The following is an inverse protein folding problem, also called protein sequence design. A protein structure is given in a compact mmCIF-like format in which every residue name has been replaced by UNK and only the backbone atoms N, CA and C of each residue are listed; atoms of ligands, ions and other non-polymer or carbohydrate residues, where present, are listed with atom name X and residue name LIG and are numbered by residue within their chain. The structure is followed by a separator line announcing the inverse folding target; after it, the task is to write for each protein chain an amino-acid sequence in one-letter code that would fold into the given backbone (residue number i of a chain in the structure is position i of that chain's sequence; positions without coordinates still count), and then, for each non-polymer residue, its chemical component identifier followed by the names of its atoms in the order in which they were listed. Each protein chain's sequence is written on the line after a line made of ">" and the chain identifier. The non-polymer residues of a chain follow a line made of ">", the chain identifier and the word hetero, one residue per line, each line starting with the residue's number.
data_IF_242368424631
#
_entry.id   IF_242368424631
#
_cell.length_a   1.000
_cell.length_b   1.000
_cell.length_c   1.000
_cell.angle_alpha   90.00
_cell.angle_beta   90.00
_cell.angle_gamma   90.00
#
_symmetry.space_group_name_H-M   'P 1'
#
loop_
_entity.id
_entity.type
_entity.pdbx_description
1 polymer ?
#
# COMPACT_ATOMS: atom_id res chain seq x y z
N UNK A 1 -0.93 -67.29 -1.32
CA UNK A 1 0.01 -66.40 -0.94
C UNK A 1 -1.02 -65.03 -1.27
N UNK A 2 -1.48 -64.72 0.07
CA UNK A 2 -0.96 -63.73 1.28
C UNK A 2 -1.41 -62.61 0.33
N UNK A 3 -1.99 -61.95 0.52
CA UNK A 3 -1.68 -60.21 0.24
C UNK A 3 -2.87 -59.62 1.72
N UNK A 4 -1.57 -59.44 2.76
CA UNK A 4 -2.24 -58.52 3.67
C UNK A 4 -2.94 -57.33 3.63
N UNK A 5 -3.56 -57.01 4.76
CA UNK A 5 -4.37 -55.32 4.85
C UNK A 5 -2.79 -54.73 5.93
N UNK A 6 -2.66 -53.49 5.66
CA UNK A 6 -2.30 -52.48 6.25
C UNK A 6 -3.12 -51.47 6.92
N UNK A 7 -3.54 -51.68 7.52
CA UNK A 7 -4.33 -50.21 8.17
C UNK A 7 -2.72 -49.54 8.46
N UNK A 8 -2.97 -47.98 8.08
CA UNK A 8 -1.87 -46.91 8.68
C UNK A 8 -2.87 -46.33 9.83
N UNK A 9 -2.31 -46.56 11.27
CA UNK A 9 -2.87 -45.93 12.62
C UNK A 9 -1.99 -44.33 11.94
N UNK A 10 -2.62 -43.03 12.24
CA UNK A 10 -1.95 -41.98 12.15
C UNK A 10 -2.08 -41.67 13.86
N UNK A 11 -0.49 -41.42 14.06
CA UNK A 11 -0.76 -41.14 15.39
C UNK A 11 0.32 -39.68 15.60
N UNK A 12 -1.39 -38.76 15.92
CA UNK A 12 -1.42 -37.57 16.38
C UNK A 12 -0.18 -37.55 17.20
N UNK A 13 0.72 -37.22 17.17
CA UNK A 13 1.87 -36.40 17.80
C UNK A 13 1.69 -34.65 17.51
N UNK A 14 0.61 -34.03 18.89
CA UNK A 14 0.75 -32.91 18.90
C UNK A 14 2.44 -32.33 19.59
N UNK A 15 2.41 -31.39 18.47
CA UNK A 15 4.18 -30.47 18.43
C UNK A 15 3.36 -29.54 19.47
N UNK A 16 3.17 -29.53 20.56
CA UNK A 16 3.24 -28.14 21.68
C UNK A 16 4.68 -27.99 21.66
N UNK A 17 5.44 -27.19 21.35
CA UNK A 17 6.62 -26.69 21.86
C UNK A 17 6.53 -25.26 21.56
N UNK A 18 5.80 -25.00 23.18
CA UNK A 18 6.01 -23.10 23.13
C UNK A 18 7.45 -23.07 24.34
N UNK A 19 8.43 -22.80 23.03
CA UNK A 19 9.54 -22.21 23.66
C UNK A 19 8.87 -20.88 23.85
N UNK A 20 9.05 -20.58 25.25
CA UNK A 20 8.06 -19.47 25.54
C UNK A 20 9.73 -17.92 25.25
N UNK A 21 8.89 -18.08 24.19
CA UNK A 21 9.79 -15.87 23.77
C UNK A 21 10.34 -15.29 25.08
N UNK A 22 11.37 -14.89 25.94
CA UNK A 22 10.95 -14.40 27.26
C UNK A 22 11.44 -12.68 26.56
N UNK A 23 11.81 -12.46 24.99
CA UNK A 23 11.98 -10.92 24.40
C UNK A 23 11.34 -11.38 23.45
N UNK A 24 11.28 -9.55 22.52
CA UNK A 24 10.60 -9.41 21.38
C UNK A 24 11.50 -8.43 21.06
N UNK A 25 12.45 -8.43 19.22
CA UNK A 25 12.77 -7.55 18.57
C UNK A 25 11.88 -7.01 18.34
N UNK A 26 12.80 -5.21 18.48
CA UNK A 26 11.88 -4.38 18.10
C UNK A 26 13.39 -3.35 17.09
N UNK A 27 12.67 -2.85 16.25
CA UNK A 27 13.00 -1.78 15.15
C UNK A 27 12.60 -0.52 15.54
N UNK A 28 13.57 0.57 15.83
CA UNK A 28 13.71 1.70 15.61
C UNK A 28 13.97 2.59 14.24
N UNK A 29 13.04 3.37 13.71
CA UNK A 29 13.71 4.49 12.75
C UNK A 29 13.64 5.62 13.58
N UNK A 30 14.12 5.76 14.88
CA UNK A 30 13.90 7.02 15.33
C UNK A 30 15.43 7.94 14.18
N UNK A 31 15.49 9.44 14.23
CA UNK A 31 16.16 10.67 13.62
C UNK A 31 17.53 10.28 14.51
N UNK A 32 17.89 9.24 15.55
CA UNK A 32 19.09 9.03 15.94
C UNK A 32 20.10 8.48 14.86
N UNK A 33 21.41 8.95 14.98
CA UNK A 33 21.86 8.05 13.48
C UNK A 33 21.87 6.41 13.60
N UNK A 34 22.05 6.08 15.15
CA UNK A 34 21.78 4.74 15.35
C UNK A 34 20.21 4.15 15.15
N UNK A 35 20.54 3.31 14.30
CA UNK A 35 18.87 2.20 14.12
C UNK A 35 19.42 0.92 15.27
N UNK A 36 19.04 0.80 16.24
CA UNK A 36 19.66 -0.61 17.42
C UNK A 36 18.14 -1.69 17.19
N UNK A 37 18.22 -2.63 16.96
CA UNK A 37 17.91 -3.90 17.29
C UNK A 37 17.56 -3.42 18.82
N UNK A 38 16.40 -3.85 19.67
CA UNK A 38 16.34 -3.85 20.93
C UNK A 38 15.45 -4.90 21.37
N UNK A 39 16.29 -6.30 21.85
CA UNK A 39 15.80 -6.81 22.51
C UNK A 39 14.82 -6.64 23.46
N UNK A 40 13.44 -6.42 23.61
CA UNK A 40 12.73 -5.85 24.68
C UNK A 40 12.05 -7.15 25.16
N UNK A 41 11.32 -6.26 25.84
CA UNK A 41 10.22 -7.49 26.94
C UNK A 41 9.00 -7.72 26.08
N UNK A 42 8.33 -9.37 25.74
CA UNK A 42 7.28 -9.26 24.90
C UNK A 42 6.04 -8.36 25.97
N UNK A 43 5.33 -7.83 24.97
CA UNK A 43 4.31 -6.57 25.98
C UNK A 43 2.80 -7.77 26.38
N UNK A 44 2.30 -7.35 27.56
CA UNK A 44 0.99 -8.18 27.82
C UNK A 44 0.11 -7.93 27.29
N UNK A 45 -0.92 -8.87 27.01
CA UNK A 45 -2.04 -9.22 26.48
C UNK A 45 -3.08 -8.01 26.65
N UNK A 46 -3.46 -6.83 26.25
CA UNK A 46 -4.45 -6.09 26.85
C UNK A 46 -5.90 -6.78 26.98
N UNK A 47 -6.94 -6.75 28.82
CA UNK A 47 -7.63 -7.15 28.81
C UNK A 47 -8.95 -7.70 27.74
N UNK A 48 -8.91 -6.03 27.01
CA UNK A 48 -10.05 -5.83 25.86
C UNK A 48 -9.52 -6.05 24.56
N UNK A 49 -8.34 -6.55 24.59
CA UNK A 49 -7.66 -6.47 23.00
C UNK A 49 -6.67 -7.69 22.71
N UNK A 50 -6.21 -7.34 21.86
CA UNK A 50 -5.33 -9.04 21.42
C UNK A 50 -3.78 -9.11 21.45
N UNK A 51 -2.92 -9.69 21.53
CA UNK A 51 -1.54 -9.22 21.16
C UNK A 51 -1.62 -10.59 19.46
N UNK A 52 -1.02 -9.30 18.61
CA UNK A 52 -0.61 -10.45 16.92
C UNK A 52 0.52 -10.49 17.05
N UNK A 53 1.32 -11.25 16.53
CA UNK A 53 2.33 -12.14 16.38
C UNK A 53 2.60 -11.52 14.79
N UNK A 54 3.51 -10.67 14.55
CA UNK A 54 3.68 -10.42 12.80
C UNK A 54 4.44 -11.19 12.55
N UNK A 55 3.98 -11.21 11.14
CA UNK A 55 4.78 -12.37 10.19
C UNK A 55 5.38 -11.54 9.13
N UNK A 56 4.65 -10.42 8.55
CA UNK A 56 5.22 -9.29 7.39
C UNK A 56 5.12 -7.78 7.88
N UNK A 57 5.97 -7.02 7.74
CA UNK A 57 5.68 -5.86 8.00
C UNK A 57 5.95 -4.99 6.60
N UNK A 58 5.19 -4.02 5.97
CA UNK A 58 5.48 -3.50 4.73
C UNK A 58 6.30 -1.94 5.13
N UNK A 59 7.55 -1.61 4.03
CA UNK A 59 8.43 -0.46 4.09
C UNK A 59 7.67 0.23 3.94
N UNK A 60 6.64 1.67 4.65
CA UNK A 60 6.03 3.05 4.02
C UNK A 60 6.69 4.09 4.10
N UNK A 61 6.09 4.78 3.19
CA UNK A 61 6.27 6.28 3.21
C UNK A 61 5.36 6.89 4.05
N UNK A 62 5.37 8.04 4.52
CA UNK A 62 4.48 8.75 4.80
C UNK A 62 4.66 10.10 5.00
N UNK A 63 4.16 10.88 3.83
CA UNK A 63 4.36 12.35 3.68
C UNK A 63 4.17 13.38 4.74
N UNK A 64 5.24 14.02 5.36
CA UNK A 64 4.48 14.93 6.34
C UNK A 64 4.80 14.93 7.80
N UNK A 65 5.95 13.84 8.35
CA UNK A 65 6.32 13.98 9.22
C UNK A 65 8.08 13.71 9.27
N UNK A 66 9.06 15.11 9.10
CA UNK A 66 10.59 15.40 9.13
C UNK A 66 10.99 15.05 8.08
N UNK A 67 10.66 15.66 6.78
CA UNK A 67 11.48 15.74 5.95
C UNK A 67 13.17 16.04 6.43
N UNK A 68 13.79 15.07 6.07
CA UNK A 68 15.49 15.51 5.93
C UNK A 68 15.65 16.13 5.01
N UNK A 69 16.88 17.50 5.47
CA UNK A 69 17.02 18.32 4.35
C UNK A 69 18.03 17.42 3.60
N UNK A 70 17.62 18.25 2.44
CA UNK A 70 18.37 18.36 1.02
C UNK A 70 19.96 17.05 1.29
N UNK A 71 19.88 16.14 1.06
CA UNK A 71 21.17 15.34 0.14
C UNK A 71 21.68 16.29 -1.59
N UNK A 72 22.40 17.40 -1.17
CA UNK A 72 23.08 17.32 -2.40
C UNK A 72 23.57 16.98 -3.58
N UNK A 73 22.74 16.62 -4.41
CA UNK A 73 23.35 15.37 -5.67
C UNK A 73 21.53 14.48 -6.41
N UNK A 74 20.81 14.25 -5.17
CA UNK A 74 20.16 13.39 -5.46
C UNK A 74 18.75 13.88 -6.61
N UNK A 75 18.65 13.93 -7.92
CA UNK A 75 17.87 14.21 -8.53
C UNK A 75 16.55 13.78 -8.69
N UNK A 76 16.08 13.98 -7.50
CA UNK A 76 14.38 13.44 -7.12
C UNK A 76 13.91 13.35 -5.43
N UNK A 77 12.84 14.52 -5.61
CA UNK A 77 12.13 14.77 -4.28
C UNK A 77 11.60 13.23 -3.88
N UNK A 78 11.77 12.69 -3.37
CA UNK A 78 11.26 11.42 -2.46
C UNK A 78 11.39 11.25 -1.38
N UNK A 79 9.88 11.99 -0.44
CA UNK A 79 9.93 11.84 1.15
C UNK A 79 10.79 10.31 1.57
N UNK A 80 12.49 10.81 2.53
CA UNK A 80 12.65 9.68 3.06
C UNK A 80 11.69 9.83 4.81
N UNK A 81 10.68 10.06 4.61
CA UNK A 81 9.66 9.49 6.02
C UNK A 81 9.18 8.17 5.77
N UNK A 82 10.38 7.04 5.82
CA UNK A 82 9.55 6.25 6.08
C UNK A 82 9.48 6.07 7.38
N UNK A 83 8.47 5.03 8.26
CA UNK A 83 7.80 5.45 9.44
C UNK A 83 7.81 3.60 9.89
N UNK A 84 7.99 3.43 10.95
CA UNK A 84 7.95 2.36 11.80
C UNK A 84 6.37 1.98 12.03
N UNK A 85 6.19 0.43 11.74
CA UNK A 85 5.35 -0.10 11.84
C UNK A 85 3.39 -0.12 11.14
N UNK A 86 3.63 0.70 10.17
CA UNK A 86 1.97 1.15 9.71
C UNK A 86 1.39 -0.25 8.54
N UNK A 87 2.24 -0.95 8.19
CA UNK A 87 1.96 -1.56 7.75
C UNK A 87 2.01 -3.35 7.82
N UNK A 88 1.10 -3.99 8.55
CA UNK A 88 1.29 -4.93 9.32
C UNK A 88 0.41 -5.81 8.93
N UNK A 89 0.90 -7.63 9.25
CA UNK A 89 0.28 -8.92 9.08
C UNK A 89 0.72 -9.71 9.96
N UNK A 90 -0.09 -10.73 10.28
CA UNK A 90 0.22 -11.82 10.75
C UNK A 90 -0.82 -12.49 11.34
N UNK A 91 -0.63 -13.31 13.24
CA UNK A 91 -1.34 -14.25 13.24
C UNK A 91 -2.20 -13.99 14.69
N UNK A 92 -3.31 -13.87 15.28
CA UNK A 92 -3.63 -13.64 16.45
C UNK A 92 -2.85 -14.22 17.41
N UNK A 93 -2.15 -13.89 18.16
CA UNK A 93 -1.12 -15.14 19.27
C UNK A 93 -2.09 -15.38 20.97
N UNK A 94 -2.52 -14.10 21.27
CA UNK A 94 -3.26 -14.28 21.98
C UNK A 94 -4.50 -12.92 22.21
N UNK A 95 -5.57 -13.16 22.79
CA UNK A 95 -6.77 -12.39 23.42
C UNK A 95 -7.00 -12.20 24.78
N UNK A 96 -6.95 -10.82 25.23
CA UNK A 96 -7.55 -10.33 26.29
C UNK A 96 -8.76 -11.29 26.76
N UNK A 97 -8.64 -11.18 28.26
CA UNK A 97 -9.84 -11.87 29.12
C UNK A 97 -11.00 -11.32 28.92
N UNK A 98 -11.61 -10.42 28.38
CA UNK A 98 -12.23 -9.35 27.99
C UNK A 98 -12.67 -9.66 27.08
N UNK A 99 -12.55 -9.69 25.72
CA UNK A 99 -12.71 -10.18 24.36
C UNK A 99 -13.62 -10.68 24.19
N UNK A 100 -14.79 -10.44 23.44
CA UNK A 100 -15.75 -11.56 23.62
C UNK A 100 -16.10 -10.74 21.84
N UNK A 101 -15.38 -11.45 20.78
CA UNK A 101 -15.58 -11.59 19.99
C UNK A 101 -16.45 -12.62 18.60
N UNK A 102 -17.29 -12.91 17.63
CA UNK A 102 -17.69 -14.03 17.52
C UNK A 102 -16.99 -13.97 15.88
N UNK A 103 -15.78 -13.36 15.40
CA UNK A 103 -15.70 -13.07 14.22
C UNK A 103 -13.65 -13.41 14.47
N UNK A 104 -13.09 -13.02 15.22
CA UNK A 104 -11.51 -13.35 15.75
C UNK A 104 -11.63 -14.58 16.26
N UNK A 105 -10.55 -15.25 16.00
CA UNK A 105 -9.73 -16.37 17.38
C UNK A 105 -8.35 -16.40 17.69
N UNK A 106 -8.06 -16.97 18.35
CA UNK A 106 -5.86 -17.24 17.81
C UNK A 106 -5.99 -18.36 17.05
N UNK A 107 -5.03 -17.91 16.40
CA UNK A 107 -4.70 -18.25 15.07
C UNK A 107 -5.08 -17.68 13.69
N UNK A 108 -6.22 -16.71 13.85
CA UNK A 108 -6.45 -16.40 12.54
C UNK A 108 -5.22 -15.43 12.15
N UNK A 109 -5.54 -15.57 10.73
CA UNK A 109 -4.04 -14.50 10.01
C UNK A 109 -5.29 -13.62 9.99
N UNK A 110 -4.47 -12.08 10.01
CA UNK A 110 -5.21 -10.89 10.41
C UNK A 110 -4.20 -9.73 9.61
N UNK A 111 -4.66 -8.39 9.19
CA UNK A 111 -3.65 -7.20 9.14
C UNK A 111 -4.77 -6.18 10.09
N UNK A 112 -3.82 -5.07 9.86
CA UNK A 112 -4.26 -4.11 11.15
C UNK A 112 -4.60 -2.73 10.32
N UNK A 113 -5.70 -2.27 10.37
CA UNK A 113 -5.44 -0.76 10.19
C UNK A 113 -4.76 0.06 10.86
N UNK A 114 -3.65 1.13 10.95
CA UNK A 114 -2.84 1.57 11.21
C UNK A 114 -3.94 3.00 12.05
N UNK A 115 -3.48 3.14 13.62
CA UNK A 115 -4.20 4.14 14.34
C UNK A 115 -3.14 4.96 14.94
N UNK A 116 -3.30 5.70 15.37
CA UNK A 116 -1.83 6.40 16.41
C UNK A 116 -1.20 5.90 17.57
N UNK A 117 -1.86 4.25 17.70
CA UNK A 117 -1.39 3.55 18.68
C UNK A 117 -0.81 2.75 18.66
N UNK A 118 -1.02 1.92 17.63
CA UNK A 118 -0.36 0.89 16.28
C UNK A 118 0.59 1.79 15.82
N UNK A 119 0.82 2.97 15.39
CA UNK A 119 2.18 3.51 14.28
C UNK A 119 3.07 4.16 15.15
N UNK A 120 2.52 4.16 16.80
CA UNK A 120 3.90 4.30 18.10
C UNK A 120 4.67 3.25 18.26
N UNK A 121 3.99 1.66 17.96
CA UNK A 121 4.65 0.85 18.70
C UNK A 121 5.50 0.17 17.73
N UNK A 122 5.61 0.42 16.03
CA UNK A 122 6.99 0.03 15.24
C UNK A 122 6.82 -1.24 14.71
N UNK A 123 7.77 -1.63 14.12
CA UNK A 123 8.39 -2.59 13.61
C UNK A 123 8.69 -3.88 14.74
N UNK A 124 7.99 -4.75 15.15
CA UNK A 124 8.18 -5.51 16.32
C UNK A 124 7.69 -7.00 15.88
N UNK A 125 8.43 -7.83 16.48
CA UNK A 125 7.68 -9.35 16.58
C UNK A 125 6.16 -9.78 17.19
N UNK A 126 5.51 -8.62 17.89
CA UNK A 126 4.25 -8.48 18.23
C UNK A 126 4.13 -6.91 18.65
N UNK A 127 2.84 -7.24 17.94
CA UNK A 127 1.84 -5.93 17.93
C UNK A 127 0.93 -5.91 19.23
N UNK A 128 0.28 -4.98 19.95
CA UNK A 128 -0.54 -4.96 20.81
C UNK A 128 -1.87 -3.98 19.68
N UNK A 129 -3.29 -4.64 19.84
CA UNK A 129 -3.70 -3.85 19.30
C UNK A 129 -5.59 -4.17 20.08
N UNK A 130 -5.77 -2.90 21.13
CA UNK A 130 -6.98 -2.50 21.83
C UNK A 130 -8.02 -2.37 20.82
N UNK A 131 -8.50 -1.58 20.10
CA UNK A 131 -8.93 -1.51 19.07
C UNK A 131 -9.38 -2.64 18.13
N UNK A 132 -10.47 -3.71 18.86
CA UNK A 132 -10.47 -5.12 17.61
C UNK A 132 -11.28 -4.43 16.31
N UNK A 133 -11.62 -3.17 16.14
CA UNK A 133 -12.67 -2.92 15.07
C UNK A 133 -11.38 -2.61 13.98
N UNK A 134 -10.19 -2.29 14.32
CA UNK A 134 -8.80 -2.32 13.17
C UNK A 134 -8.27 -3.36 12.99
N UNK A 135 -8.72 -4.53 12.92
CA UNK A 135 -7.99 -5.62 13.32
C UNK A 135 -9.25 -6.07 11.64
N UNK A 136 -8.51 -6.78 10.51
CA UNK A 136 -9.11 -7.54 9.45
C UNK A 136 -9.13 -8.22 8.79
N UNK A 137 -9.75 -9.73 9.25
CA UNK A 137 -9.13 -11.22 9.42
C UNK A 137 -9.24 -10.85 7.47
N UNK A 138 -7.96 -11.68 7.12
CA UNK A 138 -7.88 -12.33 6.01
C UNK A 138 -8.27 -13.53 5.39
N UNK A 139 -8.79 -13.75 4.47
CA UNK A 139 -9.15 -14.95 3.60
C UNK A 139 -8.08 -15.83 3.26
N UNK A 140 -8.11 -16.88 3.18
CA UNK A 140 -6.92 -17.79 2.79
C UNK A 140 -6.85 -17.96 1.08
N UNK A 141 -7.08 -16.67 0.62
CA UNK A 141 -7.07 -16.38 -0.98
C UNK A 141 -6.03 -15.44 -0.64
N UNK A 142 -5.53 -14.55 0.27
CA UNK A 142 -4.81 -13.48 0.74
C UNK A 142 -3.63 -14.12 1.51
N UNK A 143 -2.24 -14.04 0.88
CA UNK A 143 -0.99 -13.87 2.30
C UNK A 143 -0.87 -13.63 2.86
N UNK A 144 -0.28 -13.47 4.35
CA UNK A 144 0.26 -12.77 5.07
C UNK A 144 1.44 -11.35 4.41
N UNK A 145 2.53 -11.94 3.25
CA UNK A 145 3.12 -11.32 2.86
C UNK A 145 2.17 -10.15 1.95
N UNK A 146 1.02 -10.16 1.12
CA UNK A 146 -0.06 -9.36 0.54
C UNK A 146 -0.83 -8.64 1.66
N UNK A 147 -1.33 -9.77 2.61
CA UNK A 147 -1.91 -8.83 3.68
C UNK A 147 -1.14 -7.36 4.11
N UNK A 148 0.02 -7.37 4.08
CA UNK A 148 0.74 -6.49 4.69
C UNK A 148 0.67 -4.92 3.77
N UNK A 149 0.45 -5.51 2.34
CA UNK A 149 0.60 -4.39 1.48
C UNK A 149 -0.87 -3.10 1.61
N UNK A 150 -1.56 -3.85 2.12
CA UNK A 150 -3.12 -3.51 1.78
C UNK A 150 -3.88 -2.51 3.03
N UNK A 151 -3.03 -2.06 4.23
CA UNK A 151 -3.66 -0.86 5.30
C UNK A 151 -3.18 0.14 4.65
N UNK A 152 -2.51 0.82 4.23
CA UNK A 152 -2.01 1.91 3.60
C UNK A 152 -2.12 1.72 2.46
N UNK A 153 -1.08 1.64 1.24
CA UNK A 153 -0.76 2.08 -0.01
C UNK A 153 -2.41 1.43 -0.77
N UNK A 154 -2.96 0.30 -0.50
CA UNK A 154 -3.92 -0.43 -0.98
C UNK A 154 -5.23 0.19 -0.40
N UNK A 155 -5.98 0.47 0.52
CA UNK A 155 -6.58 1.25 1.26
C UNK A 155 -7.03 2.59 0.80
N UNK A 156 -5.67 3.39 0.55
CA UNK A 156 -5.49 4.80 -0.16
C UNK A 156 -6.23 4.39 -1.63
N UNK A 157 -5.89 3.37 -2.44
CA UNK A 157 -5.82 3.46 -3.80
C UNK A 157 -7.31 3.16 -3.65
N UNK A 158 -7.76 1.99 -2.73
CA UNK A 158 -9.31 2.01 -2.92
C UNK A 158 -10.08 3.31 -2.86
N UNK A 159 -9.88 4.15 -1.78
CA UNK A 159 -10.53 5.01 -1.61
C UNK A 159 -10.64 5.89 -2.70
N UNK A 160 -9.33 6.27 -3.66
CA UNK A 160 -9.51 6.98 -4.71
C UNK A 160 -10.74 6.45 -5.34
N UNK A 161 -10.35 5.12 -5.89
CA UNK A 161 -11.66 4.64 -6.79
C UNK A 161 -12.96 4.85 -6.34
N UNK A 162 -13.49 4.70 -5.23
CA UNK A 162 -14.64 4.96 -4.13
C UNK A 162 -14.86 6.35 -4.44
N UNK A 163 -13.96 7.22 -4.22
CA UNK A 163 -14.46 8.85 -3.78
C UNK A 163 -14.45 9.68 -5.64
N UNK A 164 -13.84 8.79 -6.68
CA UNK A 164 -13.66 9.27 -8.09
C UNK A 164 -14.75 8.45 -9.05
N UNK A 165 -15.91 7.54 -8.70
CA UNK A 165 -16.03 6.92 -9.13
C UNK A 165 -17.50 7.41 -9.82
N UNK A 166 -18.37 8.29 -9.26
CA UNK A 166 -19.52 9.49 -9.90
C UNK A 166 -18.85 10.01 -10.69
N UNK A 167 -17.58 10.43 -10.47
CA UNK A 167 -16.81 11.50 -11.66
C UNK A 167 -16.45 10.59 -13.03
N UNK A 168 -15.96 9.84 -12.80
CA UNK A 168 -15.39 8.69 -13.90
C UNK A 168 -16.53 8.16 -14.48
N UNK A 169 -17.98 7.43 -14.03
CA UNK A 169 -19.21 7.17 -14.88
C UNK A 169 -19.43 8.87 -15.45
N UNK A 170 -19.83 9.63 -15.02
CA UNK A 170 -19.88 10.92 -15.56
C UNK A 170 -19.12 11.31 -16.94
N UNK A 171 -17.92 11.26 -16.53
CA UNK A 171 -17.14 11.66 -17.83
C UNK A 171 -17.19 10.57 -18.77
N UNK A 172 -17.32 9.68 -18.25
CA UNK A 172 -17.44 8.28 -19.58
C UNK A 172 -19.05 8.00 -20.47
N UNK A 173 -19.99 8.85 -19.41
CA UNK A 173 -21.21 9.12 -19.94
C UNK A 173 -21.34 10.68 -21.03
N UNK A 174 -20.73 11.58 -20.86
CA UNK A 174 -20.35 12.35 -21.42
C UNK A 174 -20.29 12.33 -22.59
N UNK A 175 -18.74 11.78 -22.67
CA UNK A 175 -17.40 12.00 -23.79
C UNK A 175 -17.06 10.42 -24.69
N UNK A 176 -18.88 9.69 -24.25
CA UNK A 176 -17.88 8.31 -24.55
C UNK A 176 -17.15 6.63 -24.01
N UNK A 177 -15.73 7.91 -23.10
CA UNK A 177 -14.28 7.35 -23.01
C UNK A 177 -13.92 8.38 -22.04
N UNK A 178 -13.00 7.76 -21.11
CA UNK A 178 -12.06 8.83 -20.28
C UNK A 178 -11.02 8.36 -20.14
N UNK A 179 -9.80 9.31 -20.80
CA UNK A 179 -8.50 8.68 -20.37
C UNK A 179 -7.76 9.39 -19.24
N UNK A 180 -7.68 8.26 -18.29
CA UNK A 180 -6.77 8.72 -16.95
C UNK A 180 -5.62 8.78 -16.97
N UNK A 181 -4.72 9.87 -16.33
CA UNK A 181 -3.37 9.74 -16.09
C UNK A 181 -3.24 9.91 -14.74
N UNK A 182 -2.35 8.69 -14.42
CA UNK A 182 -1.89 8.79 -12.96
C UNK A 182 -0.61 9.04 -12.84
N UNK A 183 -0.17 9.62 -11.89
CA UNK A 183 1.30 10.18 -11.47
C UNK A 183 2.00 9.52 -10.34
N UNK A 184 2.87 9.20 -10.77
CA UNK A 184 3.87 7.91 -9.86
C UNK A 184 3.60 6.64 -10.74
N UNK A 185 4.65 5.69 -10.46
CA UNK A 185 4.82 3.99 -10.90
C UNK A 185 5.06 3.33 -9.72
N UNK A 186 4.99 3.63 -8.17
CA UNK A 186 4.93 2.62 -7.45
C UNK A 186 3.90 1.99 -6.88
N UNK A 187 3.76 1.20 -5.83
CA UNK A 187 3.01 0.46 -5.30
C UNK A 187 1.29 0.65 -5.25
N UNK A 188 1.03 1.92 -4.68
CA UNK A 188 0.26 2.94 -4.43
C UNK A 188 -0.48 3.26 -6.26
N UNK A 189 0.47 3.46 -7.45
CA UNK A 189 -0.43 3.28 -8.71
C UNK A 189 -0.41 1.66 -8.93
N UNK A 190 0.04 0.72 -8.69
CA UNK A 190 -0.15 -0.43 -9.03
C UNK A 190 -1.19 -0.83 -8.77
N UNK A 191 -2.16 -0.58 -7.38
CA UNK A 191 -3.26 -1.44 -6.59
C UNK A 191 -4.12 -0.64 -7.52
N UNK A 192 -4.05 0.92 -7.71
CA UNK A 192 -4.74 2.00 -7.99
C UNK A 192 -4.99 1.20 -10.19
N UNK A 193 -4.09 1.23 -10.43
CA UNK A 193 -4.53 0.10 -12.10
C UNK A 193 -5.15 -0.29 -12.11
N UNK A 194 -5.12 -1.48 -11.37
CA UNK A 194 -5.31 -2.75 -10.78
C UNK A 194 -7.22 -2.93 -10.42
N UNK A 195 -7.66 -1.89 -9.14
CA UNK A 195 -8.72 -1.73 -8.99
C UNK A 195 -9.83 -0.74 -9.98
N UNK A 196 -9.03 0.30 -10.46
CA UNK A 196 -10.03 0.89 -11.85
C UNK A 196 -9.96 -0.46 -12.68
N UNK A 197 -9.37 -0.87 -13.52
CA UNK A 197 -9.83 -1.93 -13.89
C UNK A 197 -10.57 -3.28 -13.47
N UNK A 198 -10.60 -3.48 -12.47
CA UNK A 198 -11.70 -4.37 -11.39
C UNK A 198 -12.93 -3.54 -11.40
N UNK A 199 -13.03 -2.35 -10.51
CA UNK A 199 -14.10 -1.64 -10.24
C UNK A 199 -14.95 -1.20 -11.63
N UNK A 200 -14.34 -0.80 -12.52
CA UNK A 200 -15.17 -0.29 -13.54
C UNK A 200 -15.49 -1.40 -15.03
N UNK A 201 -15.85 -2.21 -14.32
CA UNK A 201 -15.99 -3.86 -15.17
C UNK A 201 -16.94 -2.87 -16.43
N UNK A 202 -18.28 -2.52 -16.12
CA UNK A 202 -19.16 -2.24 -16.96
C UNK A 202 -18.52 -0.74 -18.21
N UNK A 203 -17.57 -0.18 -17.76
CA UNK A 203 -17.20 1.26 -18.32
C UNK A 203 -15.76 0.61 -19.15
N UNK A 204 -14.81 -0.32 -18.78
CA UNK A 204 -13.16 -1.02 -18.78
C UNK A 204 -13.13 -0.23 -20.20
N UNK A 205 -14.04 -1.12 -21.72
CA UNK A 205 -13.49 -1.03 -22.95
C UNK A 205 -13.76 1.06 -23.00
N UNK A 206 -13.76 1.73 -21.80
CA UNK A 206 -14.33 3.16 -22.64
C UNK A 206 -13.01 3.94 -21.89
N UNK A 207 -12.03 3.74 -20.61
CA UNK A 207 -11.41 4.11 -20.15
C UNK A 207 -9.81 3.55 -20.42
N UNK A 208 -8.96 4.51 -20.73
CA UNK A 208 -7.55 4.67 -21.12
C UNK A 208 -7.00 5.31 -19.93
N UNK A 209 -6.61 4.20 -19.25
CA UNK A 209 -5.14 4.37 -18.14
C UNK A 209 -4.05 4.65 -18.53
N UNK A 210 -3.32 5.94 -18.85
CA UNK A 210 -2.02 6.40 -18.88
C UNK A 210 -1.09 6.28 -17.51
N UNK A 211 -0.30 5.77 -17.61
CA UNK A 211 0.41 6.21 -15.81
C UNK A 211 2.28 6.77 -16.32
N UNK A 212 2.45 8.28 -16.15
CA UNK A 212 3.75 8.93 -15.95
C UNK A 212 4.30 8.98 -14.69
N UNK A 213 5.55 8.79 -14.67
CA UNK A 213 6.64 8.42 -13.49
C UNK A 213 7.99 8.50 -14.41
N UNK A 214 9.34 8.77 -13.25
CA UNK A 214 10.05 8.66 -13.75
C UNK A 214 11.04 7.29 -13.37
N UNK A 215 10.38 6.40 -13.07
CA UNK A 215 10.77 5.32 -12.82
C UNK A 215 10.26 4.04 -13.53
N UNK A 216 11.11 4.19 -14.96
CA UNK A 216 11.19 3.11 -15.92
C UNK A 216 10.57 1.27 -15.20
N UNK A 217 11.19 1.03 -14.68
CA UNK A 217 10.95 -0.42 -13.51
C UNK A 217 8.97 -0.27 -13.15
N UNK A 218 9.10 0.52 -12.43
CA UNK A 218 7.69 0.51 -12.12
C UNK A 218 6.37 0.81 -13.11
N UNK A 219 7.19 1.66 -14.18
CA UNK A 219 5.99 1.79 -15.54
C UNK A 219 5.69 0.54 -16.16
N UNK A 220 7.16 -0.58 -16.37
CA UNK A 220 6.57 -1.61 -17.06
C UNK A 220 5.56 -2.61 -16.46
N UNK A 221 5.82 -2.68 -14.76
CA UNK A 221 4.61 -3.09 -13.85
C UNK A 221 3.31 -2.38 -14.11
N UNK A 222 3.18 -1.26 -14.47
CA UNK A 222 2.21 -0.52 -14.83
C UNK A 222 1.39 -1.45 -15.98
N UNK A 223 1.88 -1.42 -17.04
CA UNK A 223 1.82 -1.95 -17.86
C UNK A 223 1.19 -3.74 -17.93
N UNK A 224 1.91 -4.12 -17.24
CA UNK A 224 1.76 -6.10 -17.17
C UNK A 224 0.05 -5.54 -16.29
N UNK A 225 -0.01 -4.71 -15.41
CA UNK A 225 -1.57 -4.67 -14.58
C UNK A 225 -2.09 -4.04 -15.10
N UNK A 226 -2.49 -3.95 -16.70
CA UNK A 226 -3.15 -2.83 -17.70
C UNK A 226 -3.52 -1.49 -17.63
N UNK A 227 -2.74 -0.94 -17.40
CA UNK A 227 -2.02 0.67 -18.19
C UNK A 227 -1.96 0.04 -19.63
N UNK A 228 -2.52 1.27 -20.69
CA UNK A 228 -2.40 1.18 -22.09
C UNK A 228 -0.94 1.67 -22.16
N UNK A 229 -0.64 2.95 -21.53
CA UNK A 229 0.23 3.78 -22.05
C UNK A 229 1.20 4.38 -20.76
N UNK A 230 2.56 4.17 -21.16
CA UNK A 230 2.93 5.04 -19.94
C UNK A 230 4.33 6.00 -20.30
N UNK A 231 4.71 6.69 -19.72
CA UNK A 231 5.44 7.59 -20.24
C UNK A 231 6.60 8.12 -19.18
N UNK A 232 7.61 7.71 -19.28
CA UNK A 232 8.94 8.02 -18.74
C UNK A 232 9.21 9.89 -18.41
N UNK A 233 8.83 10.17 -17.37
CA UNK A 233 9.48 11.44 -17.39
C UNK A 233 10.77 11.53 -16.82
N UNK A 234 11.45 12.90 -17.50
CA UNK A 234 13.00 13.43 -16.98
C UNK A 234 12.26 14.49 -15.81
N UNK A 235 12.78 13.98 -14.51
CA UNK A 235 12.33 15.11 -13.69
C UNK A 235 13.31 16.46 -13.28
N UNK A 236 14.69 16.09 -13.85
CA UNK A 236 15.36 17.21 -14.61
C UNK A 236 15.40 18.04 -15.78
N UNK A 237 14.24 18.13 -16.32
CA UNK A 237 13.32 19.04 -17.22
C UNK A 237 12.93 19.94 -16.44
N UNK A 238 12.87 20.97 -16.83
CA UNK A 238 11.81 22.33 -16.63
C UNK A 238 10.39 21.52 -17.31
N UNK A 239 9.73 22.16 -15.91
CA UNK A 239 7.93 21.96 -16.13
C UNK A 239 7.55 21.90 -17.38
N UNK A 240 7.47 23.11 -17.75
CA UNK A 240 7.19 23.07 -19.58
C UNK A 240 7.44 22.24 -20.29
N UNK A 241 8.30 21.68 -20.49
CA UNK A 241 8.72 20.39 -21.35
C UNK A 241 8.40 19.34 -21.56
N UNK A 242 8.05 18.88 -19.43
CA UNK A 242 7.70 17.57 -18.84
C UNK A 242 5.90 17.99 -19.42
N UNK A 243 5.32 18.83 -19.30
CA UNK A 243 3.73 18.83 -19.91
C UNK A 243 3.56 18.70 -21.33
N UNK A 244 4.33 19.89 -22.05
CA UNK A 244 4.64 19.49 -23.77
C UNK A 244 4.86 18.08 -23.71
N UNK A 245 5.64 17.26 -23.22
CA UNK A 245 5.88 15.47 -23.46
C UNK A 245 4.94 15.13 -23.50
N UNK A 246 4.03 14.88 -22.33
CA UNK A 246 2.95 14.59 -21.39
C UNK A 246 2.06 14.62 -22.56
N UNK A 247 1.42 16.08 -23.44
CA UNK A 247 0.42 16.58 -24.33
C UNK A 247 0.58 15.87 -25.32
N UNK A 248 2.23 15.93 -26.26
CA UNK A 248 2.23 15.22 -27.40
C UNK A 248 2.17 14.02 -27.27
N UNK A 249 2.59 13.23 -26.31
CA UNK A 249 2.53 11.84 -26.22
C UNK A 249 1.10 11.61 -26.50
N UNK A 250 0.55 12.42 -25.84
CA UNK A 250 -1.01 11.72 -25.31
C UNK A 250 -1.79 11.57 -26.67
N UNK A 251 -1.72 12.98 -27.54
CA UNK A 251 -2.63 13.48 -28.30
C UNK A 251 -4.67 13.08 -28.55
N UNK A 252 -4.37 13.06 -27.12
CA UNK A 252 -5.63 12.76 -26.49
C UNK A 252 -5.90 13.74 -25.25
N UNK A 253 -7.56 14.36 -24.99
CA UNK A 253 -7.41 15.09 -24.16
C UNK A 253 -7.43 14.13 -22.68
N UNK A 254 -7.49 14.81 -21.61
CA UNK A 254 -7.00 13.93 -20.38
C UNK A 254 -7.92 14.58 -19.68
N UNK A 255 -9.39 13.69 -19.42
CA UNK A 255 -10.72 13.76 -18.52
C UNK A 255 -10.48 14.01 -17.07
N UNK A 256 -9.29 12.87 -16.86
CA UNK A 256 -9.11 12.70 -15.16
C UNK A 256 -7.87 12.72 -14.99
N UNK A 257 -6.99 13.29 -14.31
CA UNK A 257 -5.60 13.19 -13.56
C UNK A 257 -5.54 12.37 -12.12
N UNK A 258 -5.21 11.51 -11.79
CA UNK A 258 -4.77 11.17 -10.71
C UNK A 258 -3.35 11.31 -9.68
N UNK A 259 -3.15 12.20 -8.87
CA UNK A 259 -1.98 12.40 -8.26
C UNK A 259 -2.22 12.39 -6.94
N UNK A 260 -2.14 11.40 -6.02
CA UNK A 260 -2.06 10.88 -4.70
C UNK A 260 -0.86 11.18 -4.05
N UNK A 261 -0.11 11.61 -4.11
CA UNK A 261 1.57 12.14 -3.52
C UNK A 261 0.88 13.52 -2.88
N UNK A 262 1.34 13.97 -1.94
CA UNK A 262 1.63 15.05 -1.27
C UNK A 262 2.62 16.36 -2.27
N UNK A 263 3.40 15.94 -3.31
CA UNK A 263 4.18 16.70 -4.09
C UNK A 263 3.14 17.54 -4.79
N UNK A 264 3.32 19.36 -4.31
CA UNK A 264 2.44 20.05 -4.70
C UNK A 264 2.92 20.23 -6.31
N UNK A 265 4.12 20.04 -6.71
CA UNK A 265 4.94 20.47 -8.39
C UNK A 265 4.02 18.95 -9.03
N UNK A 266 4.14 17.79 -8.44
CA UNK A 266 2.99 16.85 -9.16
C UNK A 266 1.76 17.09 -9.38
N UNK A 267 0.83 17.75 -8.48
CA UNK A 267 -0.30 17.65 -8.77
C UNK A 267 -0.75 18.94 -9.25
N UNK A 268 0.04 20.15 -9.34
CA UNK A 268 0.13 21.35 -10.11
C UNK A 268 0.50 20.80 -11.82
N UNK A 269 1.13 19.68 -12.49
CA UNK A 269 1.16 19.67 -13.53
C UNK A 269 0.23 18.40 -13.56
N UNK A 270 -0.38 17.85 -12.80
CA UNK A 270 -1.86 17.29 -13.29
C UNK A 270 -3.06 17.70 -13.55
N UNK A 271 -3.13 19.20 -13.34
CA UNK A 271 -4.01 19.85 -13.50
C UNK A 271 -3.63 21.01 -14.52
N UNK A 272 -2.77 21.35 -14.82
CA UNK A 272 -1.74 21.57 -16.14
C UNK A 272 -1.86 21.02 -17.38
N UNK A 273 -2.15 19.26 -17.04
CA UNK A 273 -2.65 17.92 -18.11
C UNK A 273 -4.07 18.36 -18.47
N UNK A 274 -4.17 18.72 -17.02
CA UNK A 274 -6.17 18.28 -17.78
C UNK A 274 -6.85 19.30 -18.60
N UNK A 275 -7.84 18.43 -19.42
CA UNK A 275 -8.79 19.42 -20.48
C UNK A 275 -9.58 20.35 -19.43
N UNK A 276 -10.15 21.00 -20.01
CA UNK A 276 -11.57 22.13 -19.90
C UNK A 276 -12.68 21.02 -19.12
N UNK A 277 -13.00 21.44 -18.10
CA UNK A 277 -13.94 20.76 -17.43
C UNK A 277 -13.55 19.05 -16.56
N UNK A 278 -12.28 18.96 -16.48
CA UNK A 278 -11.67 17.78 -16.15
C UNK A 278 -11.68 17.45 -14.90
N UNK A 279 -11.56 15.97 -14.48
CA UNK A 279 -11.28 16.00 -13.15
C UNK A 279 -10.11 15.59 -12.18
N UNK A 280 -9.69 16.36 -10.73
CA UNK A 280 -8.48 16.07 -10.41
C UNK A 280 -8.79 15.61 -9.10
N UNK A 281 -8.12 14.40 -9.00
CA UNK A 281 -8.18 13.66 -7.96
C UNK A 281 -6.71 13.59 -7.49
N UNK A 282 -7.20 14.61 -5.95
CA UNK A 282 -5.87 14.63 -5.02
C UNK A 282 -5.58 14.00 -3.44
N UNK A 283 -4.89 14.09 -2.67
CA UNK A 283 -4.62 14.00 -1.38
C UNK A 283 -6.03 14.95 -1.01
N UNK A 284 -6.53 14.47 0.48
CA UNK A 284 -7.04 15.24 1.21
C UNK A 284 -6.40 16.40 2.00
N UNK A 285 -6.61 17.78 1.83
CA UNK A 285 -5.84 18.86 2.24
C UNK A 285 -4.90 19.61 1.19
N UNK A 286 -4.63 18.93 0.01
CA UNK A 286 -4.06 19.52 -0.99
C UNK A 286 -4.24 21.08 -1.26
N UNK A 287 -2.77 21.75 -1.23
CA UNK A 287 -2.81 23.06 -1.85
C UNK A 287 -3.09 22.95 -3.31
N UNK A 288 -2.85 22.27 -4.25
CA UNK A 288 -3.08 22.27 -5.45
C UNK A 288 -4.55 22.24 -5.71
N UNK A 289 -5.65 21.77 -4.53
CA UNK A 289 -6.99 22.06 -4.69
C UNK A 289 -7.49 23.77 -5.41
N UNK A 290 -6.47 24.81 -4.62
CA UNK A 290 -7.12 26.11 -4.86
C UNK A 290 -6.30 26.57 -6.04
N UNK A 291 -5.38 25.74 -6.80
CA UNK A 291 -4.74 26.47 -7.63
C UNK A 291 -5.60 27.81 -8.80
N UNK A 292 -4.92 28.18 -9.44
CA UNK A 292 -5.28 29.05 -10.50
C UNK A 292 -5.36 28.42 -11.55
N UNK A 293 -5.06 26.90 -12.42
CA UNK A 293 -5.20 26.55 -13.23
C UNK A 293 -6.94 25.73 -12.78
N UNK A 294 -7.06 25.38 -11.51
CA UNK A 294 -8.15 24.42 -11.19
C UNK A 294 -9.38 25.43 -11.56
N UNK A 295 -9.34 26.99 -11.87
CA UNK A 295 -10.29 27.96 -11.67
C UNK A 295 -10.33 28.33 -13.37
N UNK A 296 -9.25 28.57 -13.85
CA UNK A 296 -9.15 28.63 -15.25
C UNK A 296 -9.23 27.79 -16.30
N UNK A 297 -9.37 26.38 -16.12
CA UNK A 297 -9.77 25.06 -16.52
C UNK A 297 -11.44 24.83 -16.16
N UNK A 298 -11.89 25.42 -15.21
CA UNK A 298 -13.01 25.12 -14.51
C UNK A 298 -13.18 23.35 -14.25
N UNK A 299 -11.79 23.16 -13.10
CA UNK A 299 -11.75 22.12 -13.25
C UNK A 299 -12.28 21.20 -11.73
N UNK A 300 -13.11 19.79 -11.84
CA UNK A 300 -13.75 19.37 -10.56
C UNK A 300 -12.40 18.85 -9.71
N UNK A 301 -12.52 18.90 -8.20
CA UNK A 301 -11.31 18.36 -7.61
C UNK A 301 -12.22 17.49 -6.51
N UNK A 302 -11.47 16.62 -6.89
CA UNK A 302 -11.95 15.30 -5.91
C UNK A 302 -11.32 14.88 -4.76
N UNK A 303 -11.25 15.50 -3.48
CA UNK A 303 -10.04 15.05 -2.30
C UNK A 303 -10.13 13.85 -1.87
N UNK A 304 -9.17 13.19 -1.90
CA UNK A 304 -9.39 11.88 -1.18
C UNK A 304 -8.84 11.82 0.58
N UNK A 305 -9.40 10.76 0.95
CA UNK A 305 -9.25 10.73 2.59
C UNK A 305 -8.43 9.36 2.35
N UNK A 306 -7.36 9.69 3.42
CA UNK A 306 -6.44 8.25 3.89
C UNK A 306 -7.12 6.70 3.43
N UNK A 307 -8.19 6.88 3.93
CA UNK A 307 -9.71 6.03 3.65
C UNK A 307 -9.61 5.34 5.44
N UNK A 308 -10.83 4.72 5.55
CA UNK A 308 -10.75 3.53 7.05
C UNK A 308 -10.77 2.41 7.23
N UNK A 309 -11.33 1.92 8.20
CA UNK A 309 -10.96 0.41 8.30
C UNK A 309 -12.38 -0.48 7.42
N UNK A 310 -13.09 0.33 7.47
CA UNK A 310 -14.29 0.00 6.19
C UNK A 310 -13.95 -0.55 4.90
N UNK A 311 -13.30 0.92 3.93
CA UNK A 311 -12.49 0.98 2.83
C UNK A 311 -11.52 -0.64 2.81
N UNK A 312 -10.81 -0.62 4.10
CA UNK A 312 -10.01 -2.07 3.53
C UNK A 312 -10.58 -2.79 4.02
N UNK A 313 -11.58 -3.27 4.58
CA UNK A 313 -12.45 -4.49 4.77
C UNK A 313 -13.19 -4.72 3.28
N UNK A 314 -13.61 -3.53 2.80
CA UNK A 314 -13.96 -3.43 1.32
C UNK A 314 -12.64 -3.66 0.62
N UNK A 315 -11.35 -3.67 0.89
CA UNK A 315 -10.32 -3.82 -0.40
C UNK A 315 -10.06 -5.49 -0.12
N UNK A 316 -10.00 -6.39 1.03
CA UNK A 316 -10.06 -7.60 1.74
C UNK A 316 -11.27 -8.26 0.91
N UNK A 317 -12.34 -7.91 0.46
CA UNK A 317 -13.05 -9.11 -0.09
C UNK A 317 -13.39 -8.55 -1.24
N UNK A 318 -12.63 -7.76 -1.69
CA UNK A 318 -12.83 -7.42 -3.51
C UNK A 318 -11.78 -8.15 -3.27
N UNK A 319 -10.43 -8.05 -3.24
CA UNK A 319 -9.59 -9.08 -3.88
C UNK A 319 -9.95 -10.55 -3.46
N UNK A 320 -10.45 -10.79 -2.51
CA UNK A 320 -10.80 -12.49 -2.24
C UNK A 320 -11.95 -12.87 -3.48
N UNK A 321 -12.95 -11.87 -3.89
CA UNK A 321 -13.79 -12.19 -4.89
C UNK A 321 -12.97 -12.25 -6.17
N UNK A 322 -12.54 -11.18 -6.25
CA UNK A 322 -11.48 -11.38 -7.63
C UNK A 322 -10.54 -12.09 -8.48
N UNK A 323 -10.59 -13.24 -8.62
CA UNK A 323 -9.69 -13.42 -8.86
C UNK A 323 -8.40 -13.07 -9.89
N UNK A 324 -8.54 -11.77 -10.74
CA UNK A 324 -7.71 -11.41 -11.42
C UNK A 324 -7.20 -10.49 -10.62
N UNK A 325 -7.38 -10.42 -9.28
CA UNK A 325 -7.24 -9.73 -8.31
C UNK A 325 -6.08 -9.96 -7.10
N UNK A 326 -6.14 -11.51 -7.69
CA UNK A 326 -5.32 -12.76 -6.38
C UNK A 326 -4.25 -13.05 -7.25
N UNK A 327 -4.51 -13.48 -8.61
CA UNK A 327 -2.92 -13.29 -9.42
C UNK A 327 -2.02 -12.61 -9.77
N UNK A 328 -2.26 -11.17 -9.78
CA UNK A 328 -1.69 -10.10 -10.38
C UNK A 328 -1.46 -9.16 -9.41
N UNK A 329 -0.93 -9.67 -8.45
CA UNK A 329 -0.82 -8.60 -6.82
C UNK A 329 0.80 -7.63 -7.63
N UNK A 330 0.85 -6.46 -6.82
CA UNK A 330 1.89 -5.71 -6.96
C UNK A 330 3.16 -6.48 -6.73
N UNK A 331 3.96 -6.27 -7.53
CA UNK A 331 5.42 -6.28 -7.15
C UNK A 331 6.17 -5.94 -6.11
N UNK A 332 6.22 -7.10 -5.21
CA UNK A 332 6.95 -6.87 -3.81
C UNK A 332 7.92 -8.00 -3.57
N UNK A 333 8.66 -7.41 -3.02
CA UNK A 333 9.84 -8.32 -2.28
C UNK A 333 10.32 -8.41 -1.09
N UNK A 334 9.89 -9.66 -0.50
CA UNK A 334 10.39 -10.31 0.64
C UNK A 334 11.76 -10.37 1.36
N UNK A 335 12.21 -9.77 2.84
CA UNK A 335 13.68 -9.45 3.32
C UNK A 335 13.37 -10.02 4.17
N UNK A 336 14.32 -10.89 4.78
CA UNK A 336 15.15 -10.67 6.65
C UNK A 336 14.46 -9.71 7.48
N UNK A 337 13.72 -9.38 8.37
CA UNK A 337 14.10 -8.55 9.41
C UNK A 337 15.20 -8.05 9.52
N UNK A 338 16.48 -9.02 10.12
CA UNK A 338 17.96 -8.63 9.68
C UNK A 338 18.86 -8.07 9.08
N UNK A 339 17.77 -7.92 8.08
CA UNK A 339 18.00 -6.58 6.51
C UNK A 339 17.27 -5.76 6.46
N UNK A 340 16.36 -5.10 7.69
CA UNK A 340 16.09 -3.53 7.32
C UNK A 340 16.52 -2.78 7.11
N UNK A 341 17.51 -2.63 7.95
CA UNK A 341 18.39 -1.48 8.23
C UNK A 341 18.72 -1.26 6.66
N UNK A 342 19.91 -2.30 6.27
CA UNK A 342 19.92 -2.51 4.93
C UNK A 342 19.48 -2.06 4.00
N UNK A 343 17.69 -2.35 3.97
CA UNK A 343 16.86 -2.24 2.81
C UNK A 343 16.18 -0.95 3.05
N UNK A 344 16.23 -0.69 4.43
CA UNK A 344 16.06 1.13 4.73
C UNK A 344 16.87 2.07 3.80
N UNK A 345 18.34 2.05 3.75
CA UNK A 345 18.86 2.87 3.15
C UNK A 345 18.68 2.77 1.87
N UNK A 346 18.90 1.36 0.90
CA UNK A 346 18.61 1.20 0.20
C UNK A 346 17.25 2.12 -1.07
N UNK A 347 16.10 1.78 0.09
CA UNK A 347 14.75 2.86 0.12
C UNK A 347 14.59 3.91 -0.04
N UNK A 348 15.57 4.72 0.46
CA UNK A 348 15.85 6.02 0.82
C UNK A 348 17.00 6.60 -0.46
N UNK A 349 17.81 5.61 -0.69
CA UNK A 349 18.60 5.94 -2.13
C UNK A 349 17.53 5.80 -3.42
N UNK A 350 16.60 5.11 -3.38
CA UNK A 350 15.64 4.59 -4.57
C UNK A 350 16.40 4.11 -5.58
N UNK A 351 17.26 2.63 -4.61
CA UNK A 351 17.76 1.54 -5.44
C UNK A 351 16.71 0.38 -5.34
N UNK A 352 15.46 0.65 -4.46
CA UNK A 352 14.53 -0.62 -4.52
C UNK A 352 13.19 -0.15 -4.84
N UNK A 353 12.85 -0.95 -6.39
CA UNK A 353 11.98 -0.36 -6.90
C UNK A 353 10.80 -1.21 -7.03
N UNK A 354 10.58 -1.96 -6.21
CA UNK A 354 9.41 -3.10 -6.29
C UNK A 354 9.09 -2.78 -4.84
N UNK A 355 7.96 -3.06 -4.35
CA UNK A 355 7.47 -2.77 -2.81
C UNK A 355 8.34 -3.82 -1.31
N UNK A 356 9.57 -3.14 -0.40
CA UNK A 356 10.03 -3.90 0.51
C UNK A 356 9.01 -4.39 1.63
N UNK A 357 8.78 -5.75 1.79
CA UNK A 357 8.43 -6.37 3.12
C UNK A 357 9.43 -6.93 3.96
N UNK A 358 9.18 -6.83 5.10
CA UNK A 358 10.46 -7.34 6.10
C UNK A 358 9.17 -8.58 6.43
N UNK A 359 10.21 -9.70 7.02
CA UNK A 359 9.82 -11.10 7.03
C UNK A 359 10.24 -11.27 8.66
N UNK A 360 9.28 -11.52 9.81
CA UNK A 360 9.70 -11.58 11.16
C UNK A 360 10.18 -13.12 11.08
N UNK A 361 9.13 -14.37 10.45
CA UNK A 361 9.77 -15.64 10.80
C UNK A 361 10.81 -16.31 10.34
N UNK A 362 11.80 -15.54 9.46
CA UNK A 362 12.59 -15.72 8.65
C UNK A 362 13.96 -16.14 9.34
N UNK A 363 13.59 -16.39 10.67
CA UNK A 363 14.66 -17.07 11.00
C UNK A 363 14.12 -18.43 12.19
N UNK A 364 13.07 -18.50 12.46
CA UNK A 364 12.15 -19.52 13.49
C UNK A 364 12.15 -20.76 12.39
N UNK A 365 12.73 -20.85 11.33
CA UNK A 365 13.10 -22.06 10.47
C UNK A 365 14.39 -22.52 10.14
N UNK A 366 15.53 -22.05 11.31
CA UNK A 366 16.64 -22.41 10.99
C UNK A 366 17.52 -23.37 12.31
N UNK A 367 16.68 -23.04 13.23
CA UNK A 367 16.93 -24.17 14.00
C UNK A 367 16.60 -25.47 14.59
#
# INVERSE_FOLDING_TARGET
>A
MSCASLTRQASTQSITSTSSMVGMRKISFSLSEERPFLDLAIPDVPEDGVRIRVCYAGLCYVPGLNAAPFRKGSSGFRNGNVFDGFEVSGVIESMGSQVISHDLAVGDPVTVFPDEEITQQGYADFLIVRKLNNIVKLPASISLAVGALLPTGGTLAMSAVIHSQKQLERLVSVNGHCNILIFGAGSLTHWLVRLLRYSSSRIKDKIHIIVASDDWEGLKIAQQLGAEEVVLLDERKHEERLIEKLQAILAKTIEMAVCLTHEERSQKRAARCLSQNGVLVIPEFSMAAESEMVTEKNLEVVEVPRGDVGILRTLVRIIDQGESLQANQPAYKVYPMESAEKIYGEVELDEIKERPILDFEALENVF
#
